data_IF_024715157141
#
_entry.id   IF_024715157141
#
_cell.length_a   1.000
_cell.length_b   1.000
_cell.length_c   1.000
_cell.angle_alpha   90.00
_cell.angle_beta   90.00
_cell.angle_gamma   90.00
#
_symmetry.space_group_name_H-M   'P 1'
#
loop_
_entity.id
_entity.type
_entity.pdbx_description
1 polymer ?
#
# COMPACT_ATOMS: atom_id res chain seq x y z
N UNK A 1 12.15 -22.66 0.60
CA UNK A 1 11.60 -21.47 1.40
C UNK A 1 11.12 -21.10 1.70
N UNK A 2 10.25 -20.96 2.95
CA UNK A 2 9.06 -20.11 3.05
C UNK A 2 8.84 -19.32 2.44
N UNK A 3 8.35 -18.69 1.82
CA UNK A 3 7.44 -16.97 1.19
C UNK A 3 6.98 -16.50 2.10
N UNK A 4 7.61 -16.22 2.91
CA UNK A 4 6.28 -15.15 3.77
C UNK A 4 5.58 -14.53 3.44
N UNK A 5 4.15 -14.56 3.45
CA UNK A 5 3.12 -13.88 2.96
C UNK A 5 3.66 -12.27 3.11
N UNK A 6 3.52 -11.38 2.34
CA UNK A 6 3.59 -10.28 2.32
C UNK A 6 1.94 -9.36 3.43
N UNK A 7 2.53 -9.03 4.74
CA UNK A 7 1.37 -8.70 4.70
C UNK A 7 0.46 -7.64 5.00
N UNK A 8 -1.38 -7.78 4.78
CA UNK A 8 -2.19 -7.17 3.97
C UNK A 8 -2.16 -5.78 5.43
N UNK A 9 -3.31 -5.32 5.14
CA UNK A 9 -3.86 -3.94 5.98
C UNK A 9 -5.04 -4.56 7.03
N UNK A 10 -5.80 -3.04 7.59
CA UNK A 10 -6.39 -4.00 9.03
C UNK A 10 -7.83 -3.85 8.78
N UNK A 11 -8.22 -3.56 7.39
CA UNK A 11 -9.17 -3.69 6.68
C UNK A 11 -9.74 -4.31 5.14
N UNK A 12 -8.06 -3.73 4.41
CA UNK A 12 -8.27 -4.44 3.16
C UNK A 12 -7.16 -5.43 3.00
N UNK A 13 -7.24 -6.51 2.35
CA UNK A 13 -5.99 -7.21 2.04
C UNK A 13 -5.41 -6.87 0.95
N UNK A 14 -4.04 -7.74 1.10
CA UNK A 14 -3.16 -7.84 -0.05
C UNK A 14 -3.47 -7.43 -1.10
N UNK A 15 -3.47 -6.67 -2.30
CA UNK A 15 -3.70 -7.07 -3.96
C UNK A 15 -2.98 -8.12 -4.27
N UNK A 16 -3.18 -9.30 -5.21
CA UNK A 16 -1.82 -10.07 -5.44
C UNK A 16 -0.42 -9.15 -6.40
N UNK A 17 -1.05 -8.63 -7.19
CA UNK A 17 0.06 -7.35 -8.09
C UNK A 17 0.75 -6.26 -7.08
N UNK A 18 -0.05 -6.13 -6.34
CA UNK A 18 0.74 -5.26 -5.02
C UNK A 18 1.97 -5.83 -4.46
N UNK A 19 1.85 -7.40 -4.26
CA UNK A 19 2.41 -8.51 -3.42
C UNK A 19 3.56 -8.35 -4.29
N UNK A 20 3.33 -9.01 -5.62
CA UNK A 20 4.36 -9.34 -6.52
C UNK A 20 5.49 -7.96 -6.65
N UNK A 21 4.75 -6.65 -7.11
CA UNK A 21 5.74 -5.67 -6.88
C UNK A 21 6.57 -5.06 -5.65
N UNK A 22 5.98 -5.73 -4.69
CA UNK A 22 7.04 -5.55 -3.11
C UNK A 22 7.80 -6.56 -3.45
N UNK A 23 7.03 -7.67 -3.51
CA UNK A 23 8.47 -9.09 -3.63
C UNK A 23 9.73 -8.84 -4.38
N UNK A 24 9.19 -8.20 -5.45
CA UNK A 24 10.04 -7.34 -6.70
C UNK A 24 11.11 -6.49 -5.93
N UNK A 25 10.84 -5.62 -5.12
CA UNK A 25 11.72 -4.81 -4.51
C UNK A 25 11.96 -5.06 -3.33
N UNK A 26 13.23 -5.24 -2.61
CA UNK A 26 13.45 -5.53 -1.22
C UNK A 26 13.69 -4.26 -0.14
N UNK A 27 13.64 -3.61 -1.07
CA UNK A 27 13.73 -1.63 -0.05
C UNK A 27 12.39 -1.63 0.00
N UNK A 28 11.76 -1.71 -0.34
CA UNK A 28 10.20 -1.37 -0.34
C UNK A 28 9.02 -2.21 0.44
N UNK A 29 9.68 -3.89 0.20
CA UNK A 29 8.99 -4.62 1.28
C UNK A 29 9.86 -4.64 2.62
N UNK A 30 10.80 -4.30 2.53
CA UNK A 30 11.62 -4.12 3.91
C UNK A 30 10.72 -2.83 4.62
N UNK A 31 10.36 -1.44 3.65
CA UNK A 31 9.77 -0.54 4.56
C UNK A 31 8.23 -1.17 4.67
N UNK A 32 7.70 -1.80 3.58
CA UNK A 32 6.09 -2.24 4.22
C UNK A 32 6.24 -3.41 5.22
N UNK A 33 7.18 -4.16 5.31
CA UNK A 33 7.34 -4.58 7.09
C UNK A 33 7.38 -3.81 8.36
N UNK A 34 8.29 -2.93 8.05
CA UNK A 34 8.33 -2.12 9.28
C UNK A 34 6.81 -1.16 9.31
N UNK A 35 5.97 -0.13 8.62
CA UNK A 35 4.93 0.11 8.23
C UNK A 35 3.54 -0.10 9.57
N UNK A 36 3.15 0.33 10.04
CA UNK A 36 1.60 -0.07 10.88
C UNK A 36 0.89 -0.90 9.83
N UNK A 37 0.32 -1.70 10.65
CA UNK A 37 -1.14 -2.32 10.13
C UNK A 37 -2.10 -0.61 9.08
N UNK A 38 -2.25 0.32 9.44
CA UNK A 38 -2.75 1.21 9.38
C UNK A 38 -2.12 1.97 8.09
N UNK A 39 -0.90 1.95 8.23
CA UNK A 39 -0.53 2.66 6.61
C UNK A 39 -0.38 1.45 5.71
N UNK A 40 -0.09 0.27 5.70
CA UNK A 40 -0.71 -0.58 4.77
C UNK A 40 -2.07 -0.43 3.93
N UNK A 41 -3.21 -0.52 5.23
CA UNK A 41 -4.30 -0.29 4.51
C UNK A 41 -4.71 1.05 4.21
N UNK A 42 -3.49 2.13 4.34
CA UNK A 42 -4.18 3.02 3.31
C UNK A 42 -3.52 3.31 1.86
N UNK A 43 -2.10 2.47 1.57
CA UNK A 43 -1.50 2.63 0.42
C UNK A 43 -2.55 1.14 -0.56
N UNK A 44 -2.89 0.00 0.27
CA UNK A 44 -3.74 -0.96 -0.39
C UNK A 44 -4.76 -0.13 -0.55
N UNK A 45 -5.50 0.78 -0.11
CA UNK A 45 -7.33 1.20 -0.51
C UNK A 45 -6.54 2.06 -1.21
N UNK A 46 -5.75 2.88 -1.87
CA UNK A 46 -5.48 3.49 -2.47
C UNK A 46 -4.92 2.98 -4.36
N UNK A 47 -4.43 1.94 -4.14
CA UNK A 47 -4.35 1.01 -5.01
C UNK A 47 -5.47 0.59 -5.61
N UNK A 48 -6.83 0.34 -4.63
CA UNK A 48 -7.87 -0.55 -5.07
C UNK A 48 -8.45 0.64 -5.51
N UNK A 49 -8.46 1.80 -5.27
CA UNK A 49 -9.74 2.43 -5.82
C UNK A 49 -9.27 3.37 -7.16
N UNK A 50 -8.52 2.72 -7.62
CA UNK A 50 -7.79 3.04 -9.06
C UNK A 50 -8.85 1.78 -10.22
N UNK A 51 -9.52 2.04 -10.75
CA UNK A 51 -10.88 1.47 -11.47
C UNK A 51 -10.03 0.92 -13.06
N UNK A 52 -9.21 2.01 -13.38
CA UNK A 52 -8.16 1.63 -14.63
C UNK A 52 -7.03 1.24 -14.39
N UNK A 53 -6.60 0.01 -15.14
CA UNK A 53 -5.37 -0.80 -15.17
C UNK A 53 -4.46 0.10 -15.39
N UNK A 54 -4.00 0.85 -16.06
CA UNK A 54 -2.96 1.94 -16.51
C UNK A 54 -3.11 2.69 -14.90
N UNK A 55 -4.04 3.76 -14.08
CA UNK A 55 -3.65 4.26 -12.54
C UNK A 55 -3.41 3.28 -11.83
N UNK A 56 -3.79 2.48 -11.58
CA UNK A 56 -3.38 0.97 -11.07
C UNK A 56 -2.15 0.71 -11.12
N UNK A 57 -1.28 0.30 -12.15
CA UNK A 57 0.18 0.02 -11.96
C UNK A 57 0.67 1.38 -11.85
N UNK A 58 0.31 2.40 -12.35
CA UNK A 58 1.14 3.86 -11.72
C UNK A 58 1.07 3.93 -10.48
N UNK A 59 0.25 3.87 -9.46
CA UNK A 59 0.01 3.71 -8.14
C UNK A 59 0.92 2.51 -7.61
N UNK A 60 0.74 1.42 -8.05
CA UNK A 60 1.44 0.11 -7.68
C UNK A 60 3.14 0.88 -7.67
N UNK A 61 3.33 0.85 -8.56
CA UNK A 61 4.81 2.04 -9.06
C UNK A 61 5.55 2.81 -8.02
N UNK A 62 4.43 3.96 -7.90
CA UNK A 62 4.14 4.72 -7.05
C UNK A 62 4.53 4.65 -5.39
N UNK A 63 3.53 3.65 -5.05
CA UNK A 63 3.84 2.85 -3.57
C UNK A 63 5.27 2.37 -3.22
N UNK A 64 5.95 1.51 -4.50
CA UNK A 64 7.30 1.50 -3.78
C UNK A 64 8.42 2.65 -3.64
N UNK A 65 7.86 3.67 -4.71
CA UNK A 65 9.34 4.83 -4.64
C UNK A 65 8.69 5.49 -3.65
N UNK A 66 7.66 5.84 -2.74
CA UNK A 66 7.05 6.25 -1.58
C UNK A 66 7.32 5.88 -0.45
N UNK A 67 7.76 4.11 -0.39
CA UNK A 67 8.20 3.51 0.55
C UNK A 67 9.38 3.48 0.39
N UNK A 68 10.53 3.35 -0.18
CA UNK A 68 11.66 3.63 -0.57
C UNK A 68 11.74 5.44 0.03
N UNK A 69 11.03 6.20 -0.38
CA UNK A 69 11.33 7.25 0.00
C UNK A 69 11.15 7.70 2.00
N UNK A 70 10.88 6.78 2.44
CA UNK A 70 10.38 6.29 3.73
C UNK A 70 9.31 7.15 3.64
N UNK A 71 8.19 7.69 3.11
CA UNK A 71 7.03 7.66 3.43
C UNK A 71 5.85 6.53 3.76
N UNK A 72 5.24 6.85 5.06
CA UNK A 72 4.02 5.97 5.66
C UNK A 72 2.95 5.72 4.97
N UNK A 73 2.61 7.48 4.12
CA UNK A 73 0.82 6.86 3.85
C UNK A 73 1.37 7.36 2.06
N UNK A 74 0.43 7.51 1.75
CA UNK A 74 0.46 7.57 -0.04
C UNK A 74 0.29 8.99 -0.33
N UNK A 75 1.17 9.62 -0.80
CA UNK A 75 1.07 11.37 -1.12
C UNK A 75 -0.07 11.98 -2.07
N UNK A 76 -0.21 12.67 -1.62
CA UNK A 76 -1.43 13.52 -2.49
C UNK A 76 -2.78 12.50 -2.05
N UNK A 77 -3.13 11.88 -1.15
CA UNK A 77 -4.28 10.68 -0.90
C UNK A 77 -5.11 11.46 0.16
N UNK A 78 -6.02 12.19 -0.40
CA UNK A 78 -7.28 12.92 0.34
C UNK A 78 -7.81 12.10 1.91
N UNK A 79 -7.30 10.96 1.73
CA UNK A 79 -8.01 9.45 2.59
C UNK A 79 -9.03 8.73 2.48
N UNK A 80 -8.73 7.76 3.30
CA UNK A 80 -9.84 6.37 2.81
C UNK A 80 -11.09 7.32 2.86
N UNK A 81 -12.21 6.92 2.00
CA UNK A 81 -13.16 6.99 2.55
C UNK A 81 -14.15 6.19 3.23
N UNK A 82 -13.43 5.08 3.46
CA UNK A 82 -13.97 4.17 4.67
C UNK A 82 -13.65 4.76 5.99
N UNK A 83 -12.76 5.79 6.24
CA UNK A 83 -12.37 6.37 7.56
C UNK A 83 -13.61 7.52 7.69
N UNK A 84 -14.39 6.99 8.77
CA UNK A 84 -15.59 8.29 9.23
C UNK A 84 -14.28 9.44 9.67
N UNK A 85 -14.57 10.68 9.00
CA UNK A 85 -14.61 11.76 10.11
C UNK A 85 -14.80 11.86 11.22
N UNK A 86 -14.45 10.99 12.36
CA UNK A 86 -15.13 11.44 13.71
C UNK A 86 -13.80 12.53 14.21
N UNK A 87 -13.97 13.56 13.66
CA UNK A 87 -13.24 14.81 14.45
C UNK A 87 -14.98 15.62 14.91
N UNK A 88 -14.91 15.62 16.34
CA UNK A 88 -15.65 16.58 17.36
C UNK A 88 -16.15 17.47 16.73
#
# INVERSE_FOLDING_TARGET
MKSQPVPGGVVHELPPDLSEALLANPAALAAWNDITPLARNEFICWVEDAKQAATRARRIRRTQEELEEGQRRPCCWPGCAHRERTGR
#
